data_IF_785054969145
#
_entry.id   IF_785054969145
#
_cell.length_a   1.000
_cell.length_b   1.000
_cell.length_c   1.000
_cell.angle_alpha   90.00
_cell.angle_beta   90.00
_cell.angle_gamma   90.00
#
_symmetry.space_group_name_H-M   'P 1'
#
loop_
_entity.id
_entity.type
_entity.pdbx_description
1 polymer ?
#
# COMPACT_ATOMS: atom_id res chain seq x y z
N UNK A 1 -12.44 -4.57 7.73
CA UNK A 1 -10.94 -4.47 7.48
C UNK A 1 -11.67 -3.69 6.24
N UNK A 2 -12.91 -3.63 5.69
CA UNK A 2 -13.51 -3.46 4.45
C UNK A 2 -13.99 -1.37 4.72
N UNK A 3 -14.24 -1.34 5.91
CA UNK A 3 -14.41 0.34 6.42
C UNK A 3 -13.07 0.76 6.00
N UNK A 4 -11.90 0.36 7.02
CA UNK A 4 -10.74 1.14 6.89
C UNK A 4 -10.03 1.35 5.44
N UNK A 5 -10.33 0.04 4.30
CA UNK A 5 -9.65 0.28 2.82
C UNK A 5 -10.54 1.47 2.54
N UNK A 6 -11.58 1.33 2.37
CA UNK A 6 -12.27 2.67 1.88
C UNK A 6 -12.49 3.91 2.62
N UNK A 7 -11.94 4.25 3.57
CA UNK A 7 -11.45 5.26 4.19
C UNK A 7 -9.88 5.58 3.61
N UNK A 8 -9.11 4.84 3.76
CA UNK A 8 -7.69 4.44 3.35
C UNK A 8 -7.19 5.02 2.09
N UNK A 9 -8.69 4.59 0.96
CA UNK A 9 -8.26 4.83 -0.65
C UNK A 9 -9.16 6.02 -1.10
N UNK A 10 -10.54 5.56 -0.65
CA UNK A 10 -11.53 6.51 -1.01
C UNK A 10 -11.76 7.66 -0.41
N UNK A 11 -11.02 7.64 0.86
CA UNK A 11 -11.65 8.77 1.99
C UNK A 11 -10.77 9.77 2.53
N UNK A 12 -9.24 9.90 1.59
CA UNK A 12 -8.03 10.25 2.13
C UNK A 12 -7.49 10.73 1.20
N UNK A 13 -6.73 12.17 0.81
CA UNK A 13 -5.97 12.40 0.34
C UNK A 13 -4.73 11.46 -0.08
N UNK A 14 -4.49 11.32 -1.98
CA UNK A 14 -3.25 10.06 -1.71
C UNK A 14 -4.04 8.80 -1.80
N UNK A 15 -4.92 8.38 -1.42
CA UNK A 15 -5.60 7.05 -1.89
C UNK A 15 -5.10 6.19 -2.72
N UNK A 16 -5.54 6.82 -3.98
CA UNK A 16 -4.97 6.01 -4.96
C UNK A 16 -3.76 5.53 -4.87
N UNK A 17 -2.58 6.22 -5.08
CA UNK A 17 -1.07 5.74 -4.40
C UNK A 17 -0.96 4.87 -3.32
N UNK A 18 -2.27 5.05 -2.74
CA UNK A 18 -1.46 3.71 -1.39
C UNK A 18 -2.11 2.62 -2.11
N UNK A 19 -3.51 2.40 -2.74
CA UNK A 19 -3.82 1.44 -3.60
C UNK A 19 -2.81 0.78 -4.61
N UNK A 20 -2.31 1.99 -5.50
CA UNK A 20 -1.29 1.19 -6.10
C UNK A 20 0.15 0.28 -5.34
N UNK A 21 0.24 1.70 -4.24
CA UNK A 21 1.18 0.36 -3.44
C UNK A 21 0.48 -1.25 -2.93
N UNK A 22 -0.12 -1.00 -2.57
CA UNK A 22 -1.11 -2.63 -1.96
C UNK A 22 -0.64 -3.21 -2.83
N UNK A 23 -1.44 -2.94 -4.31
CA UNK A 23 -1.28 -3.56 -5.30
C UNK A 23 0.16 -4.46 -5.83
N UNK A 24 1.21 -3.04 -5.62
CA UNK A 24 2.39 -3.99 -6.06
C UNK A 24 3.22 -4.37 -4.85
N UNK A 25 2.80 -4.31 -3.59
CA UNK A 25 3.25 -5.28 -2.42
C UNK A 25 2.82 -6.30 -2.61
N UNK A 26 1.45 -6.73 -2.97
CA UNK A 26 0.62 -7.95 -3.29
C UNK A 26 1.62 -9.04 -4.00
N UNK A 27 2.05 -8.49 -5.53
CA UNK A 27 2.46 -9.48 -6.39
C UNK A 27 4.20 -10.24 -5.26
N UNK A 28 4.79 -8.98 -5.11
CA UNK A 28 5.91 -9.14 -3.74
C UNK A 28 6.74 -8.33 -2.72
N UNK A 29 7.20 -8.62 -2.33
CA UNK A 29 8.02 -7.61 -1.31
C UNK A 29 9.10 -6.55 -2.19
N UNK A 30 8.75 -5.06 -1.69
CA UNK A 30 9.59 -3.99 -2.82
C UNK A 30 9.99 -2.90 -1.40
N UNK A 31 11.50 -2.99 -1.18
CA UNK A 31 11.90 -1.37 -0.83
C UNK A 31 11.34 -0.05 -1.45
N UNK A 32 11.55 1.18 -0.54
CA UNK A 32 10.81 2.39 -1.40
C UNK A 32 11.46 2.92 -2.22
N UNK A 33 12.49 2.63 -2.73
CA UNK A 33 13.02 2.89 -3.99
C UNK A 33 12.42 2.63 -5.39
N UNK A 34 12.19 1.16 -4.71
CA UNK A 34 11.64 0.28 -6.06
C UNK A 34 10.12 0.85 -6.18
N UNK A 35 9.62 1.36 -5.00
CA UNK A 35 8.29 1.29 -5.35
C UNK A 35 8.43 3.02 -5.64
N UNK A 36 9.36 3.77 -5.88
CA UNK A 36 9.01 4.90 -6.29
C UNK A 36 9.21 4.72 -7.51
N UNK A 37 10.05 4.42 -8.28
CA UNK A 37 10.36 3.66 -9.44
C UNK A 37 9.54 2.88 -10.20
N UNK A 38 9.01 2.38 -9.79
CA UNK A 38 7.69 0.89 -10.14
C UNK A 38 6.35 2.36 -10.59
N UNK A 39 6.38 2.99 -9.73
CA UNK A 39 4.87 3.47 -9.43
C UNK A 39 4.96 5.20 -10.24
N UNK A 40 6.20 5.61 -10.97
CA UNK A 40 6.67 6.79 -10.74
C UNK A 40 5.89 8.09 -10.01
N UNK A 41 6.68 8.07 -8.75
CA UNK A 41 6.81 8.69 -7.83
C UNK A 41 7.89 9.10 -7.31
N UNK A 42 7.98 10.76 -6.44
CA UNK A 42 8.84 10.89 -5.43
C UNK A 42 8.92 10.13 -4.03
N UNK A 43 10.43 9.43 -3.62
CA UNK A 43 11.03 8.83 -2.35
C UNK A 43 10.16 9.37 -1.15
N UNK A 44 10.31 10.69 -1.20
CA UNK A 44 9.23 10.79 0.06
C UNK A 44 7.21 10.92 0.20
N UNK A 45 7.04 10.86 -1.02
CA UNK A 45 5.95 10.43 -1.15
C UNK A 45 5.45 9.24 -0.97
N UNK A 46 6.56 8.41 -1.68
CA UNK A 46 6.45 6.91 -1.31
C UNK A 46 6.25 6.63 0.35
N UNK A 47 7.58 6.92 0.58
CA UNK A 47 7.35 7.03 2.50
C UNK A 47 6.55 7.90 3.85
N UNK A 48 5.85 8.63 2.71
CA UNK A 48 4.72 9.00 3.55
C UNK A 48 3.45 7.99 3.68
N UNK A 49 3.41 7.67 2.23
CA UNK A 49 2.43 6.54 2.43
C UNK A 49 2.87 5.28 2.78
N UNK A 50 3.76 4.84 3.27
CA UNK A 50 4.62 3.50 4.17
C UNK A 50 4.02 3.99 5.38
N UNK A 51 4.46 5.14 6.02
CA UNK A 51 4.21 5.39 6.87
C UNK A 51 2.60 5.22 7.74
N UNK A 52 1.93 5.72 6.88
CA UNK A 52 -0.07 5.84 6.91
C UNK A 52 -0.41 3.82 6.73
N UNK A 53 0.21 3.37 5.93
CA UNK A 53 -0.26 2.39 5.85
C UNK A 53 0.46 0.73 6.78
N UNK A 54 1.45 1.54 7.38
CA UNK A 54 1.99 0.42 8.07
C UNK A 54 1.78 0.83 9.34
N UNK A 55 1.10 2.02 9.98
CA UNK A 55 0.05 2.74 11.18
C UNK A 55 -1.11 1.98 11.24
N UNK A 56 -1.75 1.38 10.14
CA UNK A 56 -2.97 0.96 10.02
C UNK A 56 -3.24 -0.48 9.67
N UNK A 57 -1.56 -1.07 10.19
CA UNK A 57 -1.34 -2.87 10.18
C UNK A 57 -1.86 -3.20 8.61
N UNK A 58 -1.85 -2.24 7.20
CA UNK A 58 -1.92 -2.93 5.87
C UNK A 58 -0.52 -3.25 5.46
N UNK A 59 0.54 -3.14 6.06
CA UNK A 59 2.05 -3.44 5.46
C UNK A 59 3.18 -3.22 6.82
N UNK A 60 3.54 -4.47 6.90
CA UNK A 60 4.90 -4.69 7.40
C UNK A 60 6.23 -4.62 6.61
N UNK A 61 7.30 -4.69 7.35
CA UNK A 61 8.15 -4.23 7.03
C UNK A 61 9.79 -6.05 7.44
N UNK A 62 10.64 -5.72 7.20
CA UNK A 62 11.70 -6.79 7.23
C UNK A 62 12.95 -6.01 7.07
N UNK A 63 13.82 -6.31 7.77
CA UNK A 63 14.92 -5.76 8.17
C UNK A 63 15.16 -3.94 8.61
N UNK A 64 14.61 -3.91 9.16
CA UNK A 64 13.93 -2.82 9.79
C UNK A 64 15.41 -2.25 10.83
N UNK A 65 15.77 -0.73 9.89
CA UNK A 65 17.00 -0.24 10.32
C UNK A 65 18.17 -0.87 9.71
N UNK A 66 17.81 -2.15 8.46
CA UNK A 66 18.94 -2.45 8.07
C UNK A 66 19.11 -2.29 6.24
N UNK A 67 20.10 -2.44 5.81
CA UNK A 67 20.25 -2.16 4.19
C UNK A 67 19.86 -3.46 3.41
N UNK A 68 18.71 -3.29 2.82
CA UNK A 68 17.77 -4.49 2.60
C UNK A 68 16.49 -4.25 2.50
N UNK A 69 16.04 -3.04 3.41
CA UNK A 69 14.66 -3.71 3.92
C UNK A 69 13.96 -3.16 2.93
N UNK A 70 12.42 -4.00 2.94
CA UNK A 70 12.02 -4.06 1.79
C UNK A 70 10.12 -4.38 2.62
N UNK A 71 9.21 -3.95 2.53
CA UNK A 71 7.89 -3.69 2.77
C UNK A 71 7.02 -4.73 2.08
N UNK A 72 6.00 -5.49 3.10
CA UNK A 72 4.97 -6.21 2.66
C UNK A 72 4.02 -6.07 3.16
N UNK A 73 2.60 -6.99 2.60
CA UNK A 73 1.47 -7.16 2.87
C UNK A 73 1.33 -7.67 4.44
N UNK A 74 0.51 -7.15 5.28
CA UNK A 74 0.87 -7.71 6.71
C UNK A 74 -0.16 -8.99 6.27
N UNK A 75 -0.14 -10.03 7.59
CA UNK A 75 -0.79 -10.76 7.12
C UNK A 75 -2.23 -10.96 7.36
N UNK A 76 -3.17 -10.11 8.16
CA UNK A 76 -4.53 -9.82 7.89
C UNK A 76 -4.71 -9.03 6.40
N UNK A 77 -4.10 -8.14 6.26
CA UNK A 77 -4.01 -7.64 4.92
C UNK A 77 -4.09 -8.58 3.57
N UNK A 78 -3.37 -9.51 3.88
CA UNK A 78 -2.87 -10.49 2.72
C UNK A 78 -4.27 -11.45 2.93
N UNK A 79 -4.53 -11.87 3.67
CA UNK A 79 -6.20 -12.89 4.16
C UNK A 79 -7.62 -11.79 3.41
N UNK A 80 -7.17 -10.66 3.22
CA UNK A 80 -8.81 -9.50 2.63
C UNK A 80 -8.42 -8.86 1.85
N UNK A 81 -7.23 -9.69 0.77
CA UNK A 81 -6.91 -8.65 -0.51
C UNK A 81 -8.08 -8.92 -1.30
N UNK A 82 -8.97 -9.45 -1.42
CA UNK A 82 -9.85 -9.75 -2.55
C UNK A 82 -10.91 -8.48 -1.98
N UNK A 83 -11.32 -8.71 -0.37
CA UNK A 83 -12.36 -6.61 -0.44
C UNK A 83 -11.56 -5.49 -0.76
N UNK A 84 -10.04 -5.54 -0.89
CA UNK A 84 -9.08 -4.83 -1.56
C UNK A 84 -9.06 -4.53 -2.76
N UNK A 85 -9.22 -5.23 -3.73
CA UNK A 85 -9.48 -5.58 -4.75
C UNK A 85 -10.66 -5.56 -5.84
N UNK A 86 -11.83 -5.62 -4.71
CA UNK A 86 -13.10 -5.40 -5.01
C UNK A 86 -13.64 -3.82 -4.91
N UNK A 87 -12.69 -3.53 -3.89
CA UNK A 87 -12.98 -1.73 -3.50
C UNK A 87 -12.03 -1.26 -4.79
N UNK A 88 -11.06 -1.50 -4.81
CA UNK A 88 -10.08 -0.58 -6.11
C UNK A 88 -10.35 -0.80 -7.24
N UNK A 89 -11.38 -2.01 -7.71
CA UNK A 89 -12.09 -1.77 -9.21
C UNK A 89 -13.02 -0.70 -9.28
N UNK A 90 -13.98 -0.91 -7.69
CA UNK A 90 -15.35 0.30 -8.08
C UNK A 90 -14.71 1.38 -7.64
N UNK A 91 -13.32 1.64 -7.18
CA UNK A 91 -12.66 3.20 -7.63
C UNK A 91 -12.37 3.43 -8.41
N UNK A 92 -12.18 2.72 -9.17
CA UNK A 92 -11.06 2.64 -11.08
C UNK A 92 -12.55 3.09 -12.13
N UNK A 93 -13.45 2.36 -11.76
CA UNK A 93 -14.65 2.42 -12.64
C UNK A 93 -15.75 3.39 -12.47
N UNK A 94 -15.20 4.27 -11.50
CA UNK A 94 -16.02 5.49 -10.92
C UNK A 94 -15.10 6.87 -11.41
N UNK A 95 -13.81 6.87 -11.80
CA UNK A 95 -12.51 7.58 -12.06
C UNK A 95 -12.59 8.15 -13.97
#
# INVERSE_FOLDING_TARGET
MEDLLWWLIAGTRGGINRARIIKELHSRPYNANQLAQNLDLDYKTIRHHMKVLKKNNIIKCSGEGQYGMVYMLSPIMKENFDAFDTIWKEIRNND
#
